data_IF_376342914495
#
_entry.id   IF_376342914495
#
_cell.length_a   1.000
_cell.length_b   1.000
_cell.length_c   1.000
_cell.angle_alpha   90.00
_cell.angle_beta   90.00
_cell.angle_gamma   90.00
#
_symmetry.space_group_name_H-M   'P 1'
#
loop_
_entity.id
_entity.type
_entity.pdbx_description
1 polymer ?
#
# COMPACT_ATOMS: atom_id res chain seq x y z
N UNK A 1 51.48 37.92 6.77
CA UNK A 1 50.88 37.95 5.06
C UNK A 1 50.61 36.32 4.63
N UNK A 2 51.17 35.60 5.04
CA UNK A 2 50.57 33.76 5.15
C UNK A 2 48.91 33.50 5.12
N UNK A 3 48.57 34.57 6.07
CA UNK A 3 47.15 34.01 6.98
C UNK A 3 45.81 34.78 5.85
N UNK A 4 46.45 35.78 4.96
CA UNK A 4 45.13 36.24 4.13
C UNK A 4 45.38 35.35 2.75
N UNK A 5 46.64 35.19 2.72
CA UNK A 5 46.43 34.11 1.27
C UNK A 5 45.57 32.81 1.02
N UNK A 6 45.60 32.24 2.87
CA UNK A 6 44.57 31.49 2.70
C UNK A 6 42.93 31.41 2.73
N UNK A 7 42.69 32.44 2.65
CA UNK A 7 41.23 32.96 3.14
C UNK A 7 40.78 33.29 1.37
N UNK A 8 41.64 33.04 0.48
CA UNK A 8 40.58 33.58 -0.89
C UNK A 8 40.83 32.52 -2.14
N UNK A 9 41.00 31.54 -1.42
CA UNK A 9 40.78 30.15 -2.23
C UNK A 9 39.93 29.30 -1.50
N UNK A 10 38.63 29.55 -0.75
CA UNK A 10 37.73 29.12 -0.48
C UNK A 10 36.77 28.92 -1.58
N UNK A 11 36.20 27.79 -2.19
CA UNK A 11 35.28 28.08 -3.59
C UNK A 11 34.38 28.46 -2.88
N UNK A 12 33.54 28.61 -3.43
CA UNK A 12 32.13 29.09 -3.35
C UNK A 12 31.13 27.79 -3.53
N UNK A 13 30.52 27.54 -2.28
CA UNK A 13 29.77 26.33 -2.06
C UNK A 13 28.21 26.71 -2.38
N UNK A 14 28.19 26.36 -4.01
CA UNK A 14 27.17 26.79 -4.64
C UNK A 14 26.05 25.67 -4.33
N UNK A 15 24.94 26.38 -2.88
CA UNK A 15 23.68 25.71 -2.73
C UNK A 15 22.80 25.92 -3.23
N UNK A 16 22.49 25.05 -4.49
CA UNK A 16 21.58 24.77 -5.17
C UNK A 16 20.37 24.22 -4.94
N UNK A 17 19.50 25.16 -4.81
CA UNK A 17 17.80 25.12 -4.16
C UNK A 17 17.36 23.97 -5.29
N UNK A 18 16.83 22.97 -4.32
CA UNK A 18 16.21 22.07 -4.71
C UNK A 18 14.54 22.68 -5.18
N UNK A 19 14.02 22.28 -6.07
CA UNK A 19 12.38 22.58 -6.13
C UNK A 19 11.88 21.08 -6.41
N UNK A 20 11.06 20.51 -5.57
CA UNK A 20 10.11 19.01 -6.32
C UNK A 20 8.48 19.52 -6.42
N UNK A 21 8.12 19.17 -7.31
CA UNK A 21 6.70 19.08 -7.80
C UNK A 21 6.33 18.22 -8.27
N UNK A 22 5.75 17.67 -7.59
CA UNK A 22 4.71 16.65 -8.09
C UNK A 22 3.05 16.17 -8.22
N UNK A 23 2.51 15.91 -9.25
CA UNK A 23 0.91 15.71 -9.41
C UNK A 23 0.85 15.10 -9.94
N UNK A 24 -0.62 14.49 -9.03
CA UNK A 24 -1.63 13.11 -10.04
C UNK A 24 -2.71 13.92 -10.50
N UNK A 25 -2.51 13.46 -11.73
CA UNK A 25 -3.30 14.54 -12.88
C UNK A 25 -4.74 13.54 -13.19
N UNK A 26 -4.50 12.28 -12.82
CA UNK A 26 -5.63 10.99 -13.16
C UNK A 26 -6.47 10.32 -12.25
N UNK A 27 -7.22 9.68 -12.05
CA UNK A 27 -7.55 8.40 -11.17
C UNK A 27 -8.00 7.76 -12.24
N UNK A 28 -7.73 6.01 -12.42
CA UNK A 28 -8.06 5.04 -13.36
C UNK A 28 -8.62 4.20 -12.33
N UNK A 29 -10.16 3.64 -12.95
CA UNK A 29 -10.81 2.32 -12.41
C UNK A 29 -10.66 0.99 -13.36
N UNK A 30 -10.93 0.28 -13.27
CA UNK A 30 -10.84 -1.14 -14.00
C UNK A 30 -12.54 -1.99 -13.99
N UNK A 31 -13.40 -2.40 -14.81
CA UNK A 31 -14.56 -2.99 -14.47
C UNK A 31 -14.40 -4.29 -15.64
N UNK A 32 -14.83 -5.26 -14.54
CA UNK A 32 -15.00 -6.36 -15.32
C UNK A 32 -15.70 -7.79 -14.58
N UNK A 33 -16.72 -8.61 -15.54
CA UNK A 33 -17.15 -10.02 -14.82
C UNK A 33 -16.18 -10.31 -13.91
N UNK A 34 -16.59 -11.04 -12.97
CA UNK A 34 -15.75 -11.94 -12.31
C UNK A 34 -16.02 -13.31 -13.01
N UNK A 35 -15.15 -14.48 -12.98
CA UNK A 35 -15.56 -15.80 -13.77
C UNK A 35 -14.47 -16.21 -14.39
N UNK A 36 -13.34 -15.66 -14.29
CA UNK A 36 -12.04 -16.68 -15.17
C UNK A 36 -11.96 -15.48 -16.50
N UNK A 37 -12.29 -15.13 -17.18
CA UNK A 37 -11.77 -14.27 -18.77
C UNK A 37 -11.47 -13.19 -18.47
N UNK A 38 -11.69 -12.41 -17.07
CA UNK A 38 -11.89 -10.94 -16.99
C UNK A 38 -12.50 -10.25 -18.16
N UNK A 39 -13.68 -10.75 -18.51
CA UNK A 39 -14.29 -9.73 -19.36
C UNK A 39 -14.80 -8.46 -19.24
N UNK A 40 -14.48 -7.57 -20.17
CA UNK A 40 -14.56 -5.54 -19.53
C UNK A 40 -15.85 -5.91 -19.61
N UNK A 41 -16.36 -5.21 -18.48
CA UNK A 41 -17.61 -4.26 -18.30
C UNK A 41 -17.98 -2.72 -19.23
N UNK A 42 -17.79 -3.29 -20.35
CA UNK A 42 -18.01 -2.28 -21.50
C UNK A 42 -19.18 -1.58 -20.90
N UNK A 43 -18.99 0.38 -21.54
CA UNK A 43 -20.21 0.86 -21.20
C UNK A 43 -20.81 0.97 -20.06
N UNK A 44 -20.46 0.13 -18.97
CA UNK A 44 -21.07 -0.06 -18.04
C UNK A 44 -21.19 1.72 -17.43
N UNK A 45 -22.30 1.69 -16.60
CA UNK A 45 -22.34 2.97 -15.70
C UNK A 45 -21.73 3.64 -14.81
N UNK A 46 -20.94 4.18 -14.68
CA UNK A 46 -20.13 4.90 -13.93
C UNK A 46 -20.23 5.40 -12.56
N UNK A 47 -20.21 5.80 -11.55
CA UNK A 47 -20.70 6.82 -10.13
C UNK A 47 -19.26 6.73 -9.89
N UNK A 48 -18.91 7.97 -9.52
CA UNK A 48 -17.75 8.24 -8.54
C UNK A 48 -18.07 9.37 -7.35
N UNK A 49 -17.57 8.68 -6.44
CA UNK A 49 -18.41 9.80 -5.07
C UNK A 49 -16.86 9.97 -4.18
N UNK A 50 -16.78 10.83 -4.00
CA UNK A 50 -15.48 11.74 -3.31
C UNK A 50 -15.88 11.88 -1.80
N UNK A 51 -14.92 11.34 -0.93
CA UNK A 51 -15.22 11.17 0.64
C UNK A 51 -14.07 11.96 0.70
N UNK A 52 -14.97 13.26 1.43
CA UNK A 52 -14.11 14.60 2.30
C UNK A 52 -14.24 14.19 4.05
N UNK A 53 -13.79 14.46 5.04
CA UNK A 53 -13.84 14.18 6.33
C UNK A 53 -14.65 12.95 6.59
N UNK A 54 -14.42 11.85 5.88
CA UNK A 54 -15.88 10.89 6.61
C UNK A 54 -17.32 10.91 5.66
N UNK A 55 -17.19 12.18 5.01
CA UNK A 55 -18.41 12.49 4.08
C UNK A 55 -18.66 12.59 2.59
N UNK A 56 -19.47 11.67 2.13
CA UNK A 56 -19.13 10.93 0.71
C UNK A 56 -20.68 12.14 0.03
N UNK A 57 -20.07 12.26 -1.38
CA UNK A 57 -20.38 13.11 -2.07
C UNK A 57 -20.39 12.71 -3.72
N UNK A 58 -21.45 12.21 -3.95
CA UNK A 58 -21.63 12.31 -5.88
C UNK A 58 -20.85 13.31 -6.60
N UNK A 59 -19.90 13.20 -7.19
CA UNK A 59 -18.60 13.51 -7.45
C UNK A 59 -18.79 13.51 -8.94
N UNK A 60 -19.25 12.65 -9.65
CA UNK A 60 -18.85 12.26 -11.45
C UNK A 60 -19.88 11.17 -11.43
N UNK A 61 -20.67 11.13 -13.34
CA UNK A 61 -21.07 10.50 -13.66
C UNK A 61 -20.64 9.70 -14.91
N UNK A 62 -20.44 9.02 -15.19
CA UNK A 62 -19.97 8.27 -16.48
C UNK A 62 -20.36 6.72 -17.09
N UNK A 63 -19.52 6.76 -18.23
CA UNK A 63 -19.55 5.34 -19.11
C UNK A 63 -18.23 5.01 -18.88
N UNK A 64 -18.19 3.53 -18.67
CA UNK A 64 -16.66 2.33 -19.02
C UNK A 64 -16.45 2.56 -20.22
N UNK A 65 -15.46 2.97 -20.92
CA UNK A 65 -15.03 2.64 -22.35
C UNK A 65 -15.05 1.03 -23.07
N UNK A 66 -14.75 0.67 -23.62
CA UNK A 66 -14.77 -0.70 -24.76
C UNK A 66 -13.98 -1.74 -23.76
N UNK A 67 -13.01 -1.35 -23.30
CA UNK A 67 -11.77 -1.77 -22.14
C UNK A 67 -11.96 -2.31 -20.87
N UNK A 68 -13.08 -1.85 -20.36
CA UNK A 68 -13.54 -1.47 -18.78
C UNK A 68 -13.13 -0.03 -18.03
N UNK A 69 -12.51 0.26 -19.02
CA UNK A 69 -11.91 1.38 -18.03
C UNK A 69 -12.94 2.96 -17.79
N UNK A 70 -12.63 3.64 -16.94
CA UNK A 70 -12.76 4.93 -16.39
C UNK A 70 -11.72 5.90 -16.07
N UNK A 71 -11.63 7.10 -16.43
CA UNK A 71 -10.88 7.93 -16.03
C UNK A 71 -11.18 9.20 -15.47
N UNK A 72 -10.28 9.63 -14.40
CA UNK A 72 -11.20 10.97 -13.74
C UNK A 72 -10.18 12.11 -13.50
N UNK A 73 -10.31 13.26 -12.95
CA UNK A 73 -9.46 14.34 -12.74
C UNK A 73 -9.10 13.91 -10.70
N UNK A 74 -8.28 13.92 -10.14
CA UNK A 74 -8.92 13.98 -8.33
C UNK A 74 -8.77 15.44 -8.48
N UNK A 75 -10.33 15.75 -7.11
CA UNK A 75 -10.40 17.25 -6.88
C UNK A 75 -8.77 17.27 -5.36
N UNK A 76 -8.68 18.27 -5.42
CA UNK A 76 -7.56 18.69 -3.91
C UNK A 76 -8.58 18.64 -2.34
N UNK A 77 -7.63 17.71 -1.71
CA UNK A 77 -8.64 18.09 -0.33
C UNK A 77 -9.41 16.84 -0.13
N UNK A 78 -9.38 15.98 -1.34
CA UNK A 78 -10.42 14.46 -0.82
C UNK A 78 -9.01 13.46 -0.72
N UNK A 79 -9.39 12.70 0.13
CA UNK A 79 -8.63 11.57 0.86
C UNK A 79 -9.07 10.02 -0.16
N UNK A 80 -10.54 10.51 -0.13
CA UNK A 80 -10.65 8.86 -0.94
C UNK A 80 -11.53 8.66 -2.03
N UNK A 81 -11.86 8.39 -2.72
CA UNK A 81 -12.75 7.84 -3.75
C UNK A 81 -13.70 6.89 -3.41
N UNK A 82 -14.94 6.34 -3.56
CA UNK A 82 -16.00 5.04 -4.19
C UNK A 82 -16.57 5.29 -5.34
N UNK A 83 -16.02 4.07 -6.67
CA UNK A 83 -15.86 4.01 -8.04
C UNK A 83 -17.22 3.04 -7.53
N UNK A 84 -18.24 3.25 -7.83
CA UNK A 84 -19.62 2.03 -8.21
C UNK A 84 -19.48 1.83 -9.73
N UNK A 85 -19.47 0.90 -10.44
CA UNK A 85 -19.79 0.28 -11.67
C UNK A 85 -21.07 -0.59 -11.76
N UNK A 86 -22.12 -0.32 -12.59
CA UNK A 86 -23.44 -1.27 -13.20
C UNK A 86 -23.44 -1.55 -14.34
N UNK A 87 -23.80 -2.80 -15.05
CA UNK A 87 -24.19 -3.05 -15.98
C UNK A 87 -25.13 -4.28 -16.05
N UNK A 88 -26.32 -4.25 -16.29
CA UNK A 88 -26.85 -5.55 -16.47
C UNK A 88 -27.61 -5.92 -15.25
N UNK A 89 -27.87 -5.58 -14.09
CA UNK A 89 -27.90 -5.77 -13.21
C UNK A 89 -26.56 -6.29 -11.79
N UNK A 90 -25.37 -6.75 -12.46
CA UNK A 90 -24.30 -6.89 -11.91
C UNK A 90 -23.91 -5.20 -11.14
N UNK A 91 -23.25 -5.12 -10.73
CA UNK A 91 -22.93 -4.02 -9.69
C UNK A 91 -21.17 -4.47 -9.21
N UNK A 92 -20.53 -3.60 -8.72
CA UNK A 92 -19.11 -3.70 -8.32
C UNK A 92 -18.82 -2.50 -7.80
N UNK A 93 -17.99 -2.31 -6.22
CA UNK A 93 -17.33 -1.39 -5.68
C UNK A 93 -15.87 -1.03 -4.97
N UNK A 94 -15.21 -0.40 -5.28
CA UNK A 94 -13.93 0.20 -5.32
C UNK A 94 -13.59 1.34 -4.49
N UNK A 95 -13.12 1.16 -3.64
CA UNK A 95 -12.29 2.21 -2.79
C UNK A 95 -10.96 2.75 -3.09
N UNK A 96 -10.97 3.67 -3.56
CA UNK A 96 -9.52 4.25 -3.81
C UNK A 96 -9.04 5.19 -2.96
N UNK A 97 -8.39 5.15 -2.07
CA UNK A 97 -7.09 5.86 -1.01
C UNK A 97 -6.09 6.45 -1.59
N UNK A 98 -6.43 7.57 -1.69
CA UNK A 98 -5.20 9.00 -1.89
C UNK A 98 -4.04 8.74 -0.92
N UNK A 99 -4.27 8.73 0.70
CA UNK A 99 -3.37 8.76 1.47
C UNK A 99 -2.34 7.46 1.60
N UNK A 100 -2.69 6.48 0.82
CA UNK A 100 -1.66 5.56 1.10
C UNK A 100 -0.68 5.63 -0.45
N UNK A 101 -0.38 6.46 -0.82
CA UNK A 101 -0.11 6.75 -2.23
C UNK A 101 -0.62 6.25 -3.13
N UNK A 102 -0.98 6.57 -4.28
CA UNK A 102 -1.85 6.17 -5.35
C UNK A 102 -1.59 5.19 -5.85
N UNK A 103 -2.17 3.84 -5.00
CA UNK A 103 -2.44 2.57 -4.85
C UNK A 103 -3.45 2.49 -5.71
N UNK A 104 -3.37 1.68 -7.03
CA UNK A 104 -4.53 0.53 -7.35
C UNK A 104 -4.68 -0.20 -6.49
N UNK A 105 -5.59 -0.58 -5.83
CA UNK A 105 -6.11 -1.61 -5.06
C UNK A 105 -5.98 -2.87 -6.07
N UNK A 106 -4.92 -3.56 -5.84
CA UNK A 106 -4.93 -5.27 -6.41
C UNK A 106 -6.37 -5.64 -6.40
N UNK A 107 -7.00 -6.05 -7.03
CA UNK A 107 -8.55 -6.79 -6.50
C UNK A 107 -7.90 -8.27 -5.47
N UNK A 108 -8.76 -7.58 -4.43
CA UNK A 108 -8.61 -8.65 -3.17
C UNK A 108 -9.05 -10.07 -3.77
N UNK A 109 -7.34 -10.58 -4.30
CA UNK A 109 -7.23 -11.90 -3.98
C UNK A 109 -7.11 -12.05 -2.44
N UNK A 110 -7.54 -12.76 -1.58
CA UNK A 110 -7.44 -12.83 -0.13
C UNK A 110 -5.85 -13.55 0.13
N UNK A 111 -4.83 -12.79 0.15
CA UNK A 111 -3.54 -13.17 0.45
C UNK A 111 -3.45 -12.53 1.83
N UNK A 112 -3.57 -13.41 2.80
CA UNK A 112 -3.79 -13.09 4.76
C UNK A 112 -2.22 -12.91 4.25
N UNK A 113 -1.87 -11.34 4.80
CA UNK A 113 -0.74 -11.22 4.92
C UNK A 113 -0.64 -11.37 6.47
N UNK A 114 0.52 -12.47 6.99
CA UNK A 114 0.13 -13.24 7.65
C UNK A 114 0.69 -12.35 8.77
N UNK A 115 -0.27 -12.19 9.42
CA UNK A 115 -0.77 -11.03 10.66
C UNK A 115 1.17 -11.00 11.65
N UNK A 116 1.75 -9.82 11.94
CA UNK A 116 2.78 -9.13 12.21
C UNK A 116 2.99 -10.02 13.62
N UNK A 117 1.76 -10.29 14.53
CA UNK A 117 2.01 -10.98 15.66
C UNK A 117 1.54 -12.88 15.63
N UNK A 118 1.11 -13.00 14.69
CA UNK A 118 1.46 -14.80 14.47
C UNK A 118 3.17 -14.58 14.11
N UNK A 119 3.56 -14.04 13.47
CA UNK A 119 4.89 -14.65 12.89
C UNK A 119 6.48 -14.04 14.18
N UNK A 120 5.68 -13.08 15.26
CA UNK A 120 5.93 -12.99 16.25
C UNK A 120 6.10 -13.89 17.43
N UNK A 121 4.62 -14.50 17.56
CA UNK A 121 4.47 -15.51 18.42
C UNK A 121 4.95 -17.12 17.82
N UNK A 122 5.46 -17.53 16.83
CA UNK A 122 5.90 -18.54 16.52
C UNK A 122 6.99 -17.81 16.64
N UNK A 123 8.41 -17.34 16.26
CA UNK A 123 9.19 -17.18 16.64
C UNK A 123 9.79 -16.81 18.09
N UNK A 124 8.67 -16.61 19.20
CA UNK A 124 8.96 -16.54 20.34
C UNK A 124 8.83 -18.17 21.04
N UNK A 125 7.63 -18.93 20.35
CA UNK A 125 7.14 -20.22 20.53
C UNK A 125 8.75 -21.02 20.19
N UNK A 126 9.07 -20.54 19.01
CA UNK A 126 10.70 -21.81 18.54
C UNK A 126 11.29 -21.63 19.49
N UNK A 127 11.98 -19.89 19.93
CA UNK A 127 13.12 -19.44 21.16
C UNK A 127 12.73 -19.74 22.49
N UNK A 128 11.04 -20.32 23.08
CA UNK A 128 11.12 -21.18 23.92
C UNK A 128 11.01 -22.39 24.30
N UNK A 129 10.42 -23.27 23.23
CA UNK A 129 10.83 -24.67 23.02
C UNK A 129 12.48 -25.40 22.97
N UNK A 130 13.35 -24.44 22.21
CA UNK A 130 14.54 -24.34 22.00
C UNK A 130 15.28 -24.55 23.63
N UNK A 131 14.96 -23.00 24.21
CA UNK A 131 15.63 -22.99 25.68
C UNK A 131 14.87 -23.71 26.73
N UNK A 132 13.87 -24.64 26.11
CA UNK A 132 13.36 -25.49 27.79
C UNK A 132 14.24 -26.88 27.21
N UNK A 133 14.29 -27.22 25.84
CA UNK A 133 15.22 -28.24 25.68
C UNK A 133 16.87 -28.07 26.33
N UNK A 134 17.29 -27.11 26.17
CA UNK A 134 18.75 -27.04 26.20
C UNK A 134 18.77 -26.80 28.09
N UNK A 135 17.72 -26.76 28.88
CA UNK A 135 17.87 -26.57 30.63
C UNK A 135 17.45 -28.42 30.76
N UNK A 136 16.79 -28.86 29.74
CA UNK A 136 16.70 -30.29 30.05
C UNK A 136 17.60 -30.81 29.89
N UNK A 137 18.65 -30.51 28.66
CA UNK A 137 19.46 -31.03 28.15
C UNK A 137 21.27 -31.09 29.01
N UNK A 138 20.77 -29.85 29.43
CA UNK A 138 22.42 -29.35 30.68
C UNK A 138 21.91 -30.03 32.13
N UNK A 139 20.73 -30.58 32.61
CA UNK A 139 20.24 -30.83 33.43
C UNK A 139 20.91 -32.50 33.52
N UNK A 140 20.53 -33.26 32.52
CA UNK A 140 21.00 -34.55 31.50
C UNK A 140 22.45 -34.78 32.42
N UNK A 141 23.20 -33.62 31.32
CA UNK A 141 24.45 -33.93 30.99
C UNK A 141 25.32 -33.79 32.50
N UNK A 142 24.81 -32.52 32.86
CA UNK A 142 25.14 -32.80 35.04
C UNK A 142 25.09 -33.81 35.42
N UNK A 143 23.89 -34.76 35.78
CA UNK A 143 23.68 -36.11 36.09
C UNK A 143 24.57 -37.31 35.29
N UNK A 144 24.84 -37.25 34.54
CA UNK A 144 25.81 -38.05 33.81
C UNK A 144 27.29 -37.99 34.09
N UNK A 145 27.56 -36.33 34.27
CA UNK A 145 29.24 -36.47 35.00
C UNK A 145 29.40 -36.23 35.91
N UNK A 146 27.73 -36.11 37.19
CA UNK A 146 27.98 -36.23 38.44
C UNK A 146 27.88 -38.15 38.77
N UNK A 147 27.88 -38.90 37.68
CA UNK A 147 28.30 -40.37 37.76
C UNK A 147 28.85 -40.85 37.28
N UNK A 148 30.19 -40.65 36.35
CA UNK A 148 31.72 -40.56 36.37
C UNK A 148 32.27 -40.31 37.77
#
# INVERSE_FOLDING_TARGET
MLILCTALICPSASAHRVIVQGRVSEIQIKAYFGGGDATPMADADVEIYAIRDGQEELYLTGKADEDGMYYFPPLIGVSEYRAVVEESGHKGEEMVNLTGGAGLAEAEQEEEGLPLTETIAGLGYLAGLAGIAMILAARKMRKQYEKE
#
